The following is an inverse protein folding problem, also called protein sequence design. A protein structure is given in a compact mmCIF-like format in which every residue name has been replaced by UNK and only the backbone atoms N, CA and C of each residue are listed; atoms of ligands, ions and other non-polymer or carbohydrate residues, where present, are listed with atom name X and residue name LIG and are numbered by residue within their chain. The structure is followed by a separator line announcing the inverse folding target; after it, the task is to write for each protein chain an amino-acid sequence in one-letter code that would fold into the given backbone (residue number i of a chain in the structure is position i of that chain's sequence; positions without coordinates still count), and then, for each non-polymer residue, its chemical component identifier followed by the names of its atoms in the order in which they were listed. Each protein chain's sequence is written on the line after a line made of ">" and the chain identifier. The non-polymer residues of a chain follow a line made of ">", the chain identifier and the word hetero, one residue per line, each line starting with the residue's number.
data_IF_621495955766
#
_entry.id   IF_621495955766
#
_cell.length_a   1.000
_cell.length_b   1.000
_cell.length_c   1.000
_cell.angle_alpha   90.00
_cell.angle_beta   90.00
_cell.angle_gamma   90.00
#
_symmetry.space_group_name_H-M   'P 1'
#
loop_
_entity.id
_entity.type
_entity.pdbx_description
1 polymer ?
#
# COMPACT_ATOMS: atom_id res chain seq x y z
N UNK A 1 -1.47 -27.78 2.88
CA UNK A 1 -0.60 -27.52 3.60
C UNK A 1 0.59 -27.80 2.26
N UNK A 2 0.61 -27.39 1.33
CA UNK A 2 1.46 -27.72 0.04
C UNK A 2 2.24 -26.37 -0.07
N UNK A 3 1.88 -24.99 0.12
CA UNK A 3 2.69 -23.87 -0.16
C UNK A 3 3.84 -23.18 1.03
N UNK A 4 4.30 -24.43 1.94
CA UNK A 4 5.33 -23.95 2.70
C UNK A 4 6.64 -24.49 2.28
N UNK A 5 6.36 -25.52 1.96
CA UNK A 5 7.74 -26.69 1.13
C UNK A 5 8.08 -25.62 -0.21
N UNK A 6 7.19 -25.27 -0.96
CA UNK A 6 8.00 -24.24 -2.29
C UNK A 6 8.43 -23.20 -1.79
N UNK A 7 8.06 -22.95 -0.72
CA UNK A 7 8.87 -21.67 -0.68
C UNK A 7 10.20 -21.46 0.69
N UNK A 8 10.64 -22.48 0.87
CA UNK A 8 11.26 -23.22 1.33
C UNK A 8 12.72 -23.47 0.46
N UNK A 9 11.98 -23.97 -0.44
CA UNK A 9 12.58 -24.66 -1.65
C UNK A 9 13.86 -23.10 -2.47
N UNK A 10 12.43 -22.62 -3.15
CA UNK A 10 12.75 -21.16 -3.65
C UNK A 10 13.68 -20.37 -2.56
N UNK A 11 13.46 -20.23 -1.27
CA UNK A 11 14.64 -19.38 -0.79
C UNK A 11 15.76 -19.77 -0.48
N UNK A 12 15.67 -21.50 -0.18
CA UNK A 12 17.14 -21.96 -0.06
C UNK A 12 17.94 -22.10 -1.52
N UNK A 13 17.12 -22.10 -2.79
CA UNK A 13 17.91 -21.96 -4.03
C UNK A 13 18.38 -20.27 -4.26
N UNK A 14 17.48 -18.98 -4.04
CA UNK A 14 18.05 -17.78 -4.32
C UNK A 14 19.47 -17.93 -2.94
N UNK A 15 19.42 -18.16 -1.88
CA UNK A 15 20.28 -18.10 -0.72
C UNK A 15 21.56 -18.92 -1.38
N UNK A 16 21.31 -20.14 -2.20
CA UNK A 16 22.61 -21.01 -2.92
C UNK A 16 22.93 -20.23 -4.35
N UNK A 17 22.26 -19.35 -4.44
CA UNK A 17 22.47 -18.48 -5.91
C UNK A 17 23.41 -17.20 -5.39
N UNK A 18 23.11 -16.13 -4.60
CA UNK A 18 23.24 -15.35 -3.38
C UNK A 18 24.02 -15.53 -3.33
N UNK A 19 25.01 -16.85 -2.16
CA UNK A 19 25.97 -17.05 -1.79
C UNK A 19 26.91 -17.80 -2.40
N UNK A 20 26.64 -18.77 -3.78
CA UNK A 20 27.37 -18.99 -4.51
C UNK A 20 27.99 -17.73 -5.73
N UNK A 21 27.33 -16.53 -5.92
CA UNK A 21 27.73 -15.37 -6.69
C UNK A 21 28.88 -14.84 -5.85
N UNK A 22 28.10 -14.18 -4.30
CA UNK A 22 29.32 -13.86 -3.34
C UNK A 22 30.75 -14.57 -3.32
N UNK A 23 30.54 -15.78 -3.07
CA UNK A 23 31.88 -16.67 -3.07
C UNK A 23 32.41 -16.54 -3.77
N UNK A 24 32.00 -16.77 -5.44
CA UNK A 24 33.04 -15.94 -6.52
C UNK A 24 33.68 -15.07 -6.41
N UNK A 25 32.33 -14.07 -6.45
CA UNK A 25 33.54 -12.38 -5.83
C UNK A 25 34.28 -12.77 -4.75
N UNK A 26 34.21 -13.14 -3.95
CA UNK A 26 35.49 -12.73 -2.44
C UNK A 26 36.37 -13.86 -2.23
N UNK A 27 36.26 -14.81 -3.58
CA UNK A 27 37.68 -15.56 -3.58
C UNK A 27 38.70 -15.17 -3.99
N UNK A 28 38.56 -13.91 -4.66
CA UNK A 28 39.76 -13.00 -5.01
C UNK A 28 40.22 -12.23 -3.96
N UNK A 29 39.62 -11.84 -2.96
CA UNK A 29 39.68 -10.91 -1.61
C UNK A 29 40.04 -11.64 -0.52
N UNK A 30 40.03 -13.15 -0.59
CA UNK A 30 40.60 -13.27 0.94
C UNK A 30 42.25 -13.36 1.77
N UNK A 31 43.49 -12.90 0.52
CA UNK A 31 44.53 -12.73 0.96
C UNK A 31 44.74 -11.47 0.10
N UNK A 32 45.75 -10.40 0.57
CA UNK A 32 45.93 -9.32 0.02
C UNK A 32 47.47 -9.26 0.60
N UNK A 33 48.34 -9.06 -0.55
CA UNK A 33 49.65 -9.18 0.01
C UNK A 33 50.45 -7.53 0.44
N UNK A 34 51.32 -7.33 1.12
CA UNK A 34 51.47 -6.17 1.88
C UNK A 34 52.40 -6.30 1.63
N UNK A 35 53.03 -4.94 1.14
CA UNK A 35 54.97 -4.79 1.03
C UNK A 35 55.14 -3.96 1.93
N UNK A 36 56.34 -3.97 2.33
CA UNK A 36 57.04 -3.07 3.67
C UNK A 36 58.74 -2.98 2.78
N UNK A 37 59.04 -1.60 3.03
CA UNK A 37 60.40 -0.98 2.69
C UNK A 37 61.19 -1.15 3.71
N UNK A 38 61.90 -1.81 4.45
CA UNK A 38 62.82 -2.03 5.46
C UNK A 38 64.46 -1.35 4.62
N UNK A 39 64.78 -0.66 5.61
CA UNK A 39 66.58 -0.53 5.28
C UNK A 39 67.53 -0.40 6.03
N UNK A 40 68.36 -1.35 5.82
CA UNK A 40 69.74 -1.58 7.17
C UNK A 40 70.94 -1.52 6.02
N UNK A 41 71.60 -0.74 6.80
CA UNK A 41 72.90 -0.18 6.31
C UNK A 41 72.55 0.16 4.75
N UNK A 42 72.35 1.15 4.15
CA UNK A 42 72.83 1.59 3.00
C UNK A 42 71.96 0.55 1.49
N UNK A 43 71.41 -0.86 2.47
CA UNK A 43 70.46 -1.49 0.91
C UNK A 43 69.26 -1.88 1.36
N UNK A 44 68.45 -1.17 0.61
CA UNK A 44 66.67 -1.79 0.54
C UNK A 44 65.96 -2.64 0.66
N UNK A 45 65.93 -3.44 1.69
CA UNK A 45 65.06 -4.90 1.30
C UNK A 45 63.49 -4.86 1.19
N UNK A 46 63.02 -5.34 0.26
CA UNK A 46 61.47 -5.58 0.09
C UNK A 46 61.26 -6.80 1.16
N UNK A 47 60.39 -6.72 1.89
CA UNK A 47 59.50 -8.03 2.61
C UNK A 47 58.08 -7.93 2.09
N UNK A 48 57.64 -8.99 1.79
CA UNK A 48 56.39 -9.33 1.43
C UNK A 48 55.10 -10.43 2.58
N UNK A 49 54.56 -9.17 3.30
CA UNK A 49 53.39 -10.24 4.00
C UNK A 49 51.97 -10.90 3.50
N UNK A 50 51.00 -11.62 3.91
CA UNK A 50 50.27 -12.10 3.83
C UNK A 50 49.51 -11.23 4.80
N UNK A 51 48.66 -10.49 4.35
CA UNK A 51 47.67 -9.59 5.58
C UNK A 51 46.30 -9.99 5.00
N UNK A 52 45.33 -10.57 5.80
CA UNK A 52 44.49 -10.98 5.89
C UNK A 52 43.50 -10.14 6.05
N UNK A 53 42.46 -9.20 5.23
CA UNK A 53 41.75 -8.19 5.56
C UNK A 53 40.38 -8.38 6.43
N UNK A 54 40.54 -8.47 7.39
CA UNK A 54 39.61 -8.51 8.75
C UNK A 54 38.36 -8.25 8.40
N UNK A 55 38.02 -7.05 8.00
CA UNK A 55 37.07 -6.20 7.61
C UNK A 55 36.23 -6.76 6.57
N UNK A 56 36.98 -6.93 5.30
CA UNK A 56 36.05 -7.56 4.07
C UNK A 56 35.42 -8.78 4.62
N UNK A 57 36.24 -9.66 5.52
CA UNK A 57 34.98 -11.33 6.00
C UNK A 57 33.75 -10.54 7.10
N UNK A 58 34.35 -9.64 8.42
CA UNK A 58 33.24 -8.71 8.77
C UNK A 58 31.61 -8.60 7.89
N UNK A 59 32.69 -7.66 6.57
CA UNK A 59 31.14 -7.29 5.72
C UNK A 59 30.34 -8.60 5.10
N UNK A 60 31.00 -9.68 4.94
CA UNK A 60 30.76 -11.40 4.33
C UNK A 60 29.18 -11.44 5.10
N UNK A 61 29.46 -11.50 6.51
CA UNK A 61 28.79 -12.04 7.18
C UNK A 61 27.63 -11.02 7.74
N UNK A 62 27.83 -9.90 7.82
CA UNK A 62 26.80 -9.11 8.29
C UNK A 62 25.88 -8.53 7.11
N UNK A 63 26.25 -8.40 5.54
CA UNK A 63 25.69 -8.21 4.73
C UNK A 63 24.57 -9.58 4.63
N UNK A 64 24.84 -10.93 4.46
CA UNK A 64 23.97 -12.14 4.53
C UNK A 64 23.07 -11.86 5.98
N UNK A 65 23.07 -11.36 7.02
CA UNK A 65 22.23 -11.40 7.95
C UNK A 65 21.23 -10.54 6.90
N UNK A 66 21.78 -8.93 7.33
CA UNK A 66 21.06 -7.91 6.68
C UNK A 66 20.13 -8.17 5.68
N UNK A 67 20.52 -9.16 4.52
CA UNK A 67 20.05 -9.53 3.25
C UNK A 67 18.38 -10.20 3.90
N UNK A 68 18.52 -11.66 4.77
CA UNK A 68 17.82 -12.01 5.11
C UNK A 68 17.12 -11.35 6.24
N UNK A 69 17.12 -10.56 6.68
CA UNK A 69 16.31 -9.68 7.58
C UNK A 69 15.29 -8.67 6.62
N UNK A 70 16.13 -8.06 6.02
CA UNK A 70 15.02 -7.22 4.99
C UNK A 70 14.36 -7.94 4.02
N UNK A 71 14.46 -9.45 3.44
CA UNK A 71 13.72 -10.08 2.81
C UNK A 71 12.53 -10.51 3.58
N UNK A 72 12.70 -10.92 4.90
CA UNK A 72 11.81 -11.14 6.15
C UNK A 72 11.01 -9.87 6.35
N UNK A 73 11.29 -8.98 6.37
CA UNK A 73 11.05 -7.77 6.53
C UNK A 73 9.95 -7.10 5.27
N UNK A 74 10.39 -7.19 4.07
CA UNK A 74 9.99 -7.15 2.91
C UNK A 74 8.33 -8.16 2.47
N UNK A 75 8.81 -9.40 2.84
CA UNK A 75 7.33 -10.75 2.94
C UNK A 75 6.42 -9.95 3.98
N UNK A 76 6.43 -9.56 4.79
CA UNK A 76 6.02 -9.30 6.24
C UNK A 76 5.07 -7.85 5.32
N UNK A 77 5.89 -6.77 4.71
CA UNK A 77 5.36 -5.75 4.81
C UNK A 77 4.54 -5.83 2.97
N UNK A 78 5.09 -6.56 2.14
CA UNK A 78 4.10 -7.04 1.34
C UNK A 78 2.80 -8.10 1.21
N UNK A 79 2.93 -8.92 2.16
CA UNK A 79 1.88 -9.84 2.88
C UNK A 79 0.88 -8.70 3.47
N UNK A 80 0.97 -7.79 4.62
CA UNK A 80 0.20 -6.51 4.64
C UNK A 80 -0.60 -5.92 3.65
N UNK A 81 0.24 -5.50 2.87
CA UNK A 81 0.19 -4.50 1.43
C UNK A 81 -1.04 -5.50 0.74
N UNK A 82 -0.26 -6.97 0.49
CA UNK A 82 -1.79 -7.80 -0.52
C UNK A 82 -2.88 -7.77 0.35
N UNK A 83 -2.65 -8.14 1.62
CA UNK A 83 -3.68 -8.45 2.33
C UNK A 83 -5.03 -7.33 2.58
N UNK A 84 -4.18 -5.81 2.67
CA UNK A 84 -4.91 -4.60 2.49
C UNK A 84 -5.98 -4.18 1.22
N UNK A 85 -5.02 -4.83 0.22
CA UNK A 85 -5.76 -4.58 -1.41
C UNK A 85 -6.43 -5.54 -1.72
N UNK A 86 -7.02 -7.16 -1.15
CA UNK A 86 -7.40 -7.75 -1.55
C UNK A 86 -8.77 -7.28 0.00
N UNK A 87 -8.38 -6.65 1.15
CA UNK A 87 -9.41 -6.20 1.72
C UNK A 87 -10.29 -4.74 0.80
N UNK A 88 -9.60 -4.18 -0.03
CA UNK A 88 -10.03 -2.90 -1.08
C UNK A 88 -11.02 -3.46 -2.12
N UNK A 89 -10.56 -4.44 -2.71
CA UNK A 89 -11.07 -5.02 -3.93
C UNK A 89 -12.45 -5.40 -3.69
N UNK A 90 -12.48 -5.73 -2.63
CA UNK A 90 -13.60 -6.77 -2.35
C UNK A 90 -15.15 -5.72 -1.69
N UNK A 91 -15.75 -5.30 -2.60
CA UNK A 91 -17.07 -4.47 -2.09
C UNK A 91 -17.99 -4.71 -1.23
N UNK A 92 -18.03 -6.34 -1.18
CA UNK A 92 -18.73 -6.68 0.20
C UNK A 92 -18.37 -6.22 1.17
N UNK A 93 -16.87 -6.73 1.66
CA UNK A 93 -16.55 -6.25 3.04
C UNK A 93 -16.28 -4.71 3.37
N UNK A 94 -16.20 -3.76 2.30
CA UNK A 94 -16.79 -2.66 2.59
C UNK A 94 -17.33 -1.78 2.43
N UNK A 95 -19.07 -2.63 2.17
CA UNK A 95 -20.60 -2.28 2.82
C UNK A 95 -20.65 -3.02 4.11
N UNK A 96 -20.26 -4.05 4.24
CA UNK A 96 -20.15 -5.11 5.22
C UNK A 96 -19.21 -4.36 7.13
N UNK A 97 -17.60 -3.43 6.40
CA UNK A 97 -17.78 -2.57 7.52
C UNK A 97 -18.04 -1.60 7.50
N UNK A 98 -18.40 -0.57 6.59
CA UNK A 98 -19.57 0.73 7.10
C UNK A 98 -21.06 0.07 7.73
N UNK A 99 -21.83 -0.67 7.25
CA UNK A 99 -22.69 -0.86 7.76
C UNK A 99 -22.40 -1.40 9.13
N UNK A 100 -21.32 -2.44 10.17
CA UNK A 100 -21.08 -2.53 11.33
C UNK A 100 -21.40 -1.19 12.12
N UNK A 101 -20.64 -0.24 11.78
CA UNK A 101 -20.80 1.31 12.03
C UNK A 101 -21.53 1.61 12.36
N UNK A 102 -22.87 1.81 11.33
CA UNK A 102 -24.11 2.68 11.30
C UNK A 102 -25.24 1.82 12.11
N UNK A 103 -24.63 0.13 12.12
CA UNK A 103 -25.71 -0.38 13.25
C UNK A 103 -25.60 -0.24 14.53
N UNK A 104 -24.09 -0.21 14.86
CA UNK A 104 -23.77 0.34 16.56
C UNK A 104 -24.39 1.28 16.73
N UNK A 105 -24.50 2.80 15.99
CA UNK A 105 -24.84 3.95 15.92
C UNK A 105 -26.42 3.95 16.35
N UNK A 106 -27.41 2.65 15.56
CA UNK A 106 -28.66 2.32 15.95
C UNK A 106 -29.32 3.30 14.39
N UNK A 107 -28.25 3.44 13.62
CA UNK A 107 -29.03 4.73 12.51
C UNK A 107 -29.91 3.61 11.43
N UNK A 108 -29.51 2.11 11.08
CA UNK A 108 -29.74 1.32 10.38
C UNK A 108 -30.36 0.11 10.73
N UNK A 109 -31.32 -0.34 10.80
CA UNK A 109 -31.86 -1.08 11.07
C UNK A 109 -31.95 -2.54 10.21
N UNK A 110 -31.99 -4.03 10.21
CA UNK A 110 -31.82 -5.01 9.12
C UNK A 110 -32.73 -5.40 8.88
N UNK A 111 -34.25 -5.27 9.04
CA UNK A 111 -35.33 -5.88 8.89
C UNK A 111 -36.14 -4.73 7.79
N UNK A 112 -35.08 -3.73 7.73
CA UNK A 112 -35.80 -2.44 6.26
C UNK A 112 -34.69 -2.94 5.07
N UNK A 113 -35.76 -3.58 4.36
CA UNK A 113 -35.02 -3.86 3.40
C UNK A 113 -34.30 -2.61 2.41
N UNK A 114 -35.44 -1.59 2.43
CA UNK A 114 -34.83 -0.10 1.95
C UNK A 114 -33.68 0.71 2.60
N UNK A 115 -33.55 1.15 3.54
CA UNK A 115 -32.25 0.77 4.52
C UNK A 115 -30.99 0.39 3.95
N UNK A 116 -31.18 -1.36 3.72
CA UNK A 116 -29.69 -1.75 2.81
C UNK A 116 -29.44 -1.11 1.72
N UNK A 117 -30.65 -0.99 0.93
CA UNK A 117 -30.34 -0.49 -0.40
C UNK A 117 -29.67 1.42 -0.45
N UNK A 118 -30.30 2.04 0.49
CA UNK A 118 -29.46 3.03 1.12
C UNK A 118 -28.32 3.05 1.03
N UNK A 119 -27.44 2.02 2.19
CA UNK A 119 -26.41 1.75 2.73
C UNK A 119 -25.36 1.66 1.41
N UNK A 120 -25.63 0.49 0.64
CA UNK A 120 -25.18 -0.08 -0.70
C UNK A 120 -25.26 1.41 -1.49
N UNK A 121 -26.03 2.09 -1.87
CA UNK A 121 -25.90 3.37 -2.01
C UNK A 121 -25.15 4.73 -2.12
N UNK A 122 -24.78 4.67 -0.32
CA UNK A 122 -23.93 5.83 0.21
C UNK A 122 -22.26 4.65 0.18
N UNK A 123 -22.24 3.65 0.33
CA UNK A 123 -21.26 3.31 0.31
C UNK A 123 -20.35 3.34 -1.13
N UNK A 124 -21.17 2.79 -2.63
CA UNK A 124 -20.79 2.93 -3.56
C UNK A 124 -20.70 4.32 -4.41
N UNK A 125 -21.76 5.19 -3.97
CA UNK A 125 -21.98 6.65 -5.18
C UNK A 125 -21.54 7.73 -3.51
N UNK A 126 -21.36 7.40 -2.56
CA UNK A 126 -20.25 8.54 -1.32
C UNK A 126 -19.31 8.18 -1.16
N UNK A 127 -19.10 7.36 -0.30
CA UNK A 127 -17.77 7.03 0.02
C UNK A 127 -16.59 6.26 -1.40
N UNK A 128 -17.09 5.53 -2.13
CA UNK A 128 -16.56 5.23 -3.08
C UNK A 128 -15.18 4.28 -2.83
N UNK A 129 -14.39 3.30 -2.88
CA UNK A 129 -13.25 2.61 -2.79
C UNK A 129 -12.45 3.36 -1.95
N UNK A 130 -11.89 4.43 -2.19
CA UNK A 130 -11.04 5.77 -2.13
C UNK A 130 -12.08 5.96 -0.27
N UNK A 131 -12.67 6.46 -0.04
CA UNK A 131 -13.18 6.71 1.55
C UNK A 131 -13.11 5.94 1.85
N UNK A 132 -13.77 4.57 1.76
CA UNK A 132 -13.98 3.55 2.58
C UNK A 132 -11.89 2.81 3.20
N UNK A 133 -11.36 3.25 2.25
CA UNK A 133 -10.11 2.92 2.73
C UNK A 133 -9.03 4.08 3.43
N UNK A 134 -9.57 5.68 3.26
CA UNK A 134 -9.57 6.76 4.30
C UNK A 134 -10.21 6.19 5.70
N UNK A 135 -11.46 5.95 5.73
CA UNK A 135 -12.22 5.44 6.72
C UNK A 135 -11.50 4.51 7.83
N UNK A 136 -10.78 3.43 7.31
CA UNK A 136 -10.15 2.48 6.96
C UNK A 136 -9.08 2.49 8.22
N UNK A 137 -8.17 3.38 7.79
CA UNK A 137 -7.26 4.26 7.86
C UNK A 137 -7.45 5.07 9.24
N UNK A 138 -8.12 5.76 8.85
CA UNK A 138 -8.40 6.54 10.28
C UNK A 138 -8.79 5.74 12.17
N UNK A 139 -9.53 4.44 11.32
CA UNK A 139 -10.19 3.69 12.52
C UNK A 139 -8.65 2.79 12.97
N UNK A 140 -7.75 2.58 12.05
CA UNK A 140 -6.93 1.90 13.10
C UNK A 140 -5.63 2.92 13.12
N UNK A 141 -5.31 4.61 12.99
CA UNK A 141 -4.52 5.67 13.69
C UNK A 141 -5.17 6.14 14.63
N UNK A 142 -6.67 6.30 14.69
CA UNK A 142 -7.28 7.40 15.46
C UNK A 142 -8.23 6.87 16.40
N UNK A 143 -8.86 5.38 16.22
CA UNK A 143 -9.62 4.54 16.87
C UNK A 143 -11.26 4.52 16.78
N UNK A 144 -11.94 3.81 17.32
CA UNK A 144 -13.35 3.47 16.27
C UNK A 144 -14.26 4.69 16.84
N UNK A 145 -13.86 5.22 18.33
CA UNK A 145 -14.96 6.28 18.50
C UNK A 145 -14.76 7.53 17.48
N UNK A 146 -13.74 7.76 17.03
CA UNK A 146 -13.57 8.81 16.00
C UNK A 146 -14.04 8.73 14.61
N UNK A 147 -13.93 7.38 14.42
CA UNK A 147 -14.73 6.70 13.34
C UNK A 147 -16.18 6.42 12.48
N UNK A 148 -16.25 6.40 13.99
CA UNK A 148 -18.11 6.31 14.15
C UNK A 148 -18.12 7.83 13.78
N UNK A 149 -18.13 8.57 14.70
CA UNK A 149 -18.71 10.02 14.73
C UNK A 149 -18.13 10.61 13.00
N UNK A 150 -16.80 10.67 12.88
CA UNK A 150 -16.76 10.96 11.11
C UNK A 150 -17.86 10.23 10.18
N UNK A 151 -17.88 8.66 10.00
CA UNK A 151 -19.59 7.46 9.43
C UNK A 151 -20.48 8.29 9.75
N UNK A 152 -21.15 8.55 11.13
CA UNK A 152 -22.34 9.27 11.31
C UNK A 152 -22.52 10.69 10.56
N UNK A 153 -21.93 11.54 10.71
CA UNK A 153 -21.49 12.97 10.03
C UNK A 153 -21.97 12.65 8.20
N UNK A 154 -21.03 12.05 7.85
CA UNK A 154 -21.07 11.45 6.39
C UNK A 154 -22.39 10.88 6.01
N UNK A 155 -22.85 10.30 7.00
CA UNK A 155 -24.12 9.82 6.76
C UNK A 155 -25.43 10.21 6.54
N UNK A 156 -25.30 11.78 7.22
CA UNK A 156 -26.70 12.58 7.72
C UNK A 156 -26.46 13.37 6.58
N UNK A 157 -25.02 13.67 5.87
CA UNK A 157 -24.65 14.53 4.86
C UNK A 157 -25.25 13.97 3.91
N UNK A 158 -24.98 12.54 3.65
CA UNK A 158 -25.80 11.82 2.46
C UNK A 158 -27.25 11.67 2.45
N UNK A 159 -27.77 11.71 3.48
CA UNK A 159 -29.29 11.61 3.58
C UNK A 159 -29.98 13.01 3.14
N UNK A 160 -28.78 13.76 3.40
CA UNK A 160 -29.71 15.53 3.18
C UNK A 160 -29.53 15.43 1.78
N UNK A 161 -28.83 15.03 0.91
CA UNK A 161 -28.11 14.99 -0.73
C UNK A 161 -29.03 14.46 -1.34
N UNK A 162 -29.35 13.43 -0.80
CA UNK A 162 -30.31 12.44 -1.28
C UNK A 162 -32.44 12.65 -0.93
N UNK A 163 -32.38 13.67 0.00
CA UNK A 163 -33.91 14.56 0.20
C UNK A 163 -33.60 15.60 -0.56
N UNK A 164 -32.43 16.57 -1.28
CA UNK A 164 -32.68 17.20 -2.04
C UNK A 164 -32.59 16.92 -3.11
N UNK A 165 -31.86 15.83 -3.96
CA UNK A 165 -32.43 14.79 -5.23
C UNK A 165 -33.94 13.89 -5.32
N UNK A 166 -34.33 14.09 -4.13
CA UNK A 166 -35.98 13.72 -4.41
C UNK A 166 -36.81 14.95 -4.57
N UNK A 167 -36.64 16.28 -3.87
CA UNK A 167 -36.98 17.10 -4.40
C UNK A 167 -36.91 18.11 -6.18
N UNK A 168 -35.50 17.29 -6.72
CA UNK A 168 -35.57 18.01 -7.73
C UNK A 168 -35.36 16.84 -8.76
N UNK A 169 -36.97 16.28 -8.76
CA UNK A 169 -37.15 15.78 -9.94
C UNK A 169 -36.63 16.11 -11.69
N UNK A 170 -36.91 15.16 -12.55
CA UNK A 170 -36.34 15.93 -13.68
C UNK A 170 -35.93 17.56 -13.89
N UNK A 171 -34.61 18.14 -13.80
CA UNK A 171 -34.50 19.42 -13.69
C UNK A 171 -34.53 19.73 -15.28
N UNK A 172 -35.33 20.79 -15.42
CA UNK A 172 -35.96 21.47 -16.97
C UNK A 172 -34.93 22.21 -16.82
N UNK A 173 -34.08 22.18 -18.11
CA UNK A 173 -32.57 23.34 -17.97
C UNK A 173 -33.14 24.28 -17.48
N UNK A 174 -32.11 25.37 -16.92
CA UNK A 174 -32.28 26.85 -16.27
C UNK A 174 -32.31 27.42 -17.44
N UNK A 175 -33.44 28.31 -17.09
CA UNK A 175 -33.41 30.25 -18.21
C UNK A 175 -32.54 30.42 -18.54
N UNK A 176 -31.22 30.76 -18.13
CA UNK A 176 -29.97 30.80 -18.84
C UNK A 176 -29.31 30.09 -19.62
N UNK A 177 -29.66 28.90 -19.79
CA UNK A 177 -29.21 27.71 -20.83
C UNK A 177 -29.99 28.02 -22.29
N UNK A 178 -31.24 28.19 -21.83
CA UNK A 178 -32.35 28.37 -23.19
C UNK A 178 -32.34 29.77 -23.78
N UNK A 179 -32.03 30.89 -22.69
CA UNK A 179 -31.90 32.12 -23.74
C UNK A 179 -30.19 31.96 -24.26
N UNK A 180 -28.99 31.10 -23.52
CA UNK A 180 -27.61 30.94 -24.22
C UNK A 180 -27.84 30.15 -25.27
N UNK A 181 -28.65 29.40 -25.41
CA UNK A 181 -29.19 28.16 -27.01
C UNK A 181 -29.72 29.39 -27.96
N UNK A 182 -30.80 30.20 -27.64
CA UNK A 182 -31.51 31.26 -28.59
C UNK A 182 -30.83 32.47 -28.57
N UNK A 183 -29.68 32.80 -28.23
CA UNK A 183 -28.65 33.77 -28.62
C UNK A 183 -27.90 32.75 -29.86
N UNK A 184 -27.31 31.64 -29.73
CA UNK A 184 -26.98 31.09 -30.32
C UNK A 184 -27.49 30.66 -31.36
N UNK A 185 -28.26 30.25 -32.07
CA UNK A 185 -29.42 30.42 -32.66
C UNK A 185 -29.41 31.46 -33.76
N UNK A 186 -29.65 32.29 -32.66
CA UNK A 186 -29.95 33.95 -33.62
C UNK A 186 -28.37 34.40 -34.58
N UNK A 187 -27.22 33.92 -33.57
CA UNK A 187 -25.79 33.83 -34.70
C UNK A 187 -25.65 32.91 -35.56
N UNK A 188 -26.32 31.45 -35.64
CA UNK A 188 -25.99 31.07 -36.46
C UNK A 188 -27.09 30.01 -36.91
N UNK A 189 -28.15 30.40 -37.98
CA UNK A 189 -28.99 30.24 -38.47
C UNK A 189 -28.82 28.39 -39.25
N UNK A 190 -29.34 27.77 -38.66
CA UNK A 190 -29.11 26.39 -39.42
C UNK A 190 -29.58 26.80 -41.31
N UNK A 191 -28.77 26.62 -41.88
CA UNK A 191 -29.15 26.58 -42.89
C UNK A 191 -28.77 25.35 -44.06
#
# INVERSE_FOLDING_TARGET
>A
MTSSVEFHGFTTIIVKIGVKKLKNVLSRYRVTMCDFEVRVLGNKHRHSVQCVLMINMFNEKVYLFIWFWLLGIGTYTAGNFIYWCLQLLSDEKRTSFVGCYLKVLKLVNEEDLSHQRLLNKFVQRSLRADGVFILHLISKNAGDIITSDIIATLWKNFLEDEAEKGREGPQAPTLEDVDGFKEQLDKHPLN
#
